data_IF_895771096198
#
_entry.id   IF_895771096198
#
_cell.length_a   1.000
_cell.length_b   1.000
_cell.length_c   1.000
_cell.angle_alpha   90.00
_cell.angle_beta   90.00
_cell.angle_gamma   90.00
#
_symmetry.space_group_name_H-M   'P 1'
#
loop_
_entity.id
_entity.type
_entity.pdbx_description
1 polymer ?
#
# COMPACT_ATOMS: atom_id res chain seq x y z
N UNK A 1 -23.35 18.33 47.34
CA UNK A 1 -24.30 18.34 45.78
C UNK A 1 -23.95 17.50 45.00
N UNK A 2 -24.18 16.07 44.30
CA UNK A 2 -25.82 16.33 43.86
C UNK A 2 -26.75 17.49 43.70
N UNK A 3 -27.15 17.20 42.22
CA UNK A 3 -27.35 16.32 41.38
C UNK A 3 -27.95 17.30 40.30
N UNK A 4 -28.47 16.67 38.79
CA UNK A 4 -28.62 15.34 38.58
C UNK A 4 -28.03 15.08 36.75
N UNK A 5 -28.42 14.06 35.95
CA UNK A 5 -28.14 13.91 35.32
C UNK A 5 -29.38 14.40 34.10
N UNK A 6 -29.00 14.41 32.81
CA UNK A 6 -30.71 14.64 31.63
C UNK A 6 -30.05 13.92 30.62
N UNK A 7 -31.03 12.79 30.31
CA UNK A 7 -30.72 12.15 29.13
C UNK A 7 -31.65 12.45 28.02
N UNK A 8 -30.91 12.98 26.34
CA UNK A 8 -31.88 13.13 25.69
C UNK A 8 -32.63 11.23 24.90
N UNK A 9 -33.70 11.43 23.89
CA UNK A 9 -34.63 10.33 24.09
C UNK A 9 -34.03 9.54 22.67
N UNK A 10 -34.42 8.22 23.01
CA UNK A 10 -34.62 6.80 21.96
C UNK A 10 -35.83 6.83 21.07
N UNK A 11 -35.55 7.41 19.65
CA UNK A 11 -36.07 6.36 18.86
C UNK A 11 -36.18 7.03 16.84
N UNK A 12 -35.70 6.40 16.87
CA UNK A 12 -36.08 6.26 15.02
C UNK A 12 -34.90 5.16 14.28
N UNK A 13 -35.42 4.54 13.39
CA UNK A 13 -35.14 3.39 12.77
C UNK A 13 -34.69 3.39 11.42
N UNK A 14 -33.90 2.45 10.84
CA UNK A 14 -33.76 2.14 9.25
C UNK A 14 -33.20 3.45 8.75
N UNK A 15 -31.77 3.76 8.19
CA UNK A 15 -31.21 4.27 7.20
C UNK A 15 -29.59 3.24 6.54
N UNK A 16 -29.41 3.16 5.79
CA UNK A 16 -28.47 2.23 5.14
C UNK A 16 -27.09 3.39 5.19
N UNK A 17 -25.86 3.33 5.73
CA UNK A 17 -24.88 4.17 5.54
C UNK A 17 -24.16 3.61 4.10
N UNK A 18 -24.53 4.28 2.78
CA UNK A 18 -23.89 4.58 2.26
C UNK A 18 -22.37 5.47 2.43
N UNK A 19 -21.36 5.11 2.54
CA UNK A 19 -20.36 5.61 2.95
C UNK A 19 -20.01 6.73 1.73
N UNK A 20 -19.92 8.03 2.05
CA UNK A 20 -19.82 8.88 0.65
C UNK A 20 -18.24 9.38 0.96
N UNK A 21 -17.77 8.97 -0.56
CA UNK A 21 -16.11 9.68 -0.90
C UNK A 21 -15.04 10.59 -0.08
N UNK A 22 -15.87 11.49 0.61
CA UNK A 22 -15.80 12.57 1.58
C UNK A 22 -14.73 11.84 2.73
N UNK A 23 -15.02 10.84 3.51
CA UNK A 23 -14.59 10.07 4.40
C UNK A 23 -13.32 9.16 3.98
N UNK A 24 -12.76 8.96 2.57
CA UNK A 24 -11.78 8.76 2.45
C UNK A 24 -10.35 9.66 2.58
N UNK A 25 -10.42 11.23 2.19
CA UNK A 25 -9.22 11.53 2.44
C UNK A 25 -8.49 11.97 4.03
N UNK A 26 -9.82 12.04 4.98
CA UNK A 26 -9.60 12.16 6.55
C UNK A 26 -8.52 10.95 6.84
N UNK A 27 -8.32 10.15 6.30
CA UNK A 27 -7.49 8.83 6.54
C UNK A 27 -6.08 8.76 6.24
N UNK A 28 -5.81 9.50 4.98
CA UNK A 28 -4.62 9.62 3.97
C UNK A 28 -4.02 10.94 4.77
N UNK A 29 -4.37 11.59 5.32
CA UNK A 29 -3.92 12.95 6.06
C UNK A 29 -3.64 12.14 7.73
N UNK A 30 -4.40 11.90 7.90
CA UNK A 30 -4.23 10.87 9.65
C UNK A 30 -2.93 10.10 9.39
N UNK A 31 -2.54 9.37 8.53
CA UNK A 31 -1.06 8.28 8.45
C UNK A 31 -0.06 9.68 7.54
N UNK A 32 -0.31 10.67 7.10
CA UNK A 32 1.07 11.65 7.12
C UNK A 32 1.32 12.21 8.21
N UNK A 33 0.09 12.21 9.44
CA UNK A 33 0.73 13.09 10.73
C UNK A 33 1.60 12.52 11.76
N UNK A 34 1.13 11.15 11.55
CA UNK A 34 1.87 10.03 12.46
C UNK A 34 3.22 9.80 12.00
N UNK A 35 3.35 10.22 11.51
CA UNK A 35 5.17 9.56 10.69
C UNK A 35 6.21 10.47 11.01
N UNK A 36 5.89 11.95 11.42
CA UNK A 36 6.58 12.70 12.01
C UNK A 36 7.39 12.93 13.82
N UNK A 37 6.79 11.76 14.54
CA UNK A 37 7.67 11.58 15.58
C UNK A 37 7.51 10.07 15.67
N UNK A 38 8.94 9.84 15.67
CA UNK A 38 9.11 8.01 16.60
C UNK A 38 10.49 8.60 16.56
N UNK A 39 11.02 8.80 17.52
CA UNK A 39 12.34 8.53 18.18
C UNK A 39 12.74 7.09 18.62
N UNK A 40 13.54 6.78 18.34
CA UNK A 40 14.13 5.15 18.87
C UNK A 40 14.77 5.85 20.39
N UNK A 41 14.68 4.76 20.62
CA UNK A 41 15.02 4.36 21.95
C UNK A 41 15.33 2.57 21.66
N UNK A 42 16.35 2.60 21.97
CA UNK A 42 16.73 1.23 21.91
C UNK A 42 17.10 0.57 23.45
N UNK A 43 16.24 -0.67 23.61
CA UNK A 43 16.22 -1.53 25.05
C UNK A 43 17.13 -2.85 24.70
N UNK A 44 18.37 -3.04 25.49
CA UNK A 44 18.96 -4.49 25.26
C UNK A 44 18.15 -5.20 26.06
N UNK A 45 17.98 -6.49 26.30
CA UNK A 45 17.72 -7.27 26.94
C UNK A 45 18.62 -8.45 26.94
N UNK A 46 19.21 -9.12 28.29
CA UNK A 46 19.94 -10.21 28.47
C UNK A 46 19.61 -10.87 29.61
N UNK A 47 18.97 -12.20 29.02
CA UNK A 47 18.52 -13.04 30.10
C UNK A 47 18.68 -14.54 29.76
N UNK A 48 18.89 -15.51 30.29
CA UNK A 48 19.57 -16.73 30.53
C UNK A 48 18.84 -17.79 31.58
N UNK A 49 18.25 -19.20 31.10
CA UNK A 49 17.97 -20.37 31.81
C UNK A 49 16.70 -20.68 30.80
N UNK A 50 16.87 -21.93 31.07
CA UNK A 50 17.61 -23.09 31.44
C UNK A 50 16.77 -24.34 31.91
N UNK A 51 16.59 -25.16 31.62
CA UNK A 51 15.38 -26.23 31.81
C UNK A 51 16.05 -27.83 30.82
N UNK A 52 16.56 -28.46 31.40
CA UNK A 52 16.66 -30.21 30.98
C UNK A 52 15.85 -31.30 31.11
N UNK A 53 15.69 -31.54 30.44
CA UNK A 53 14.00 -32.84 30.58
C UNK A 53 14.94 -33.96 29.96
N UNK A 54 15.34 -34.59 29.88
CA UNK A 54 16.04 -36.06 29.33
C UNK A 54 14.61 -37.28 29.75
N UNK A 55 14.54 -38.05 28.84
CA UNK A 55 13.57 -39.16 29.21
C UNK A 55 13.87 -40.21 27.85
N UNK A 56 14.38 -41.40 28.56
CA UNK A 56 14.98 -42.82 27.40
C UNK A 56 14.17 -44.02 27.38
N UNK A 57 13.73 -44.58 26.60
CA UNK A 57 13.59 -46.14 26.15
C UNK A 57 11.74 -46.45 26.07
N UNK A 58 11.67 -47.30 25.29
CA UNK A 58 10.12 -47.94 25.76
C UNK A 58 9.98 -49.03 24.64
N UNK A 59 10.94 -49.87 23.48
CA UNK A 59 10.56 -50.83 22.81
C UNK A 59 9.97 -51.90 23.25
N UNK A 60 9.01 -52.45 22.41
CA UNK A 60 8.35 -53.92 22.74
C UNK A 60 7.47 -54.46 21.39
N UNK A 61 7.86 -55.33 21.35
CA UNK A 61 7.40 -56.05 19.99
C UNK A 61 6.75 -57.77 20.62
N UNK A 62 5.49 -57.91 20.35
CA UNK A 62 4.93 -58.67 20.46
C UNK A 62 4.15 -59.40 19.19
N UNK A 63 4.28 -60.10 18.39
CA UNK A 63 3.39 -60.76 16.97
C UNK A 63 2.08 -61.74 17.93
N UNK A 64 0.85 -61.36 17.24
CA UNK A 64 0.16 -62.29 17.35
C UNK A 64 -0.84 -62.23 16.24
N UNK A 65 -1.18 -63.43 15.77
CA UNK A 65 -1.91 -63.23 14.57
C UNK A 65 -3.36 -63.64 14.64
N UNK A 66 -4.19 -63.31 13.25
CA UNK A 66 -5.25 -63.67 13.13
C UNK A 66 -6.37 -63.21 13.34
N UNK A 67 -7.48 -62.00 13.17
CA UNK A 67 -8.58 -63.21 12.48
C UNK A 67 -9.69 -61.66 12.03
N UNK A 68 -9.99 -61.91 11.20
CA UNK A 68 -10.88 -60.92 10.50
C UNK A 68 -12.61 -60.62 10.80
N UNK A 69 -12.74 -59.26 10.98
CA UNK A 69 -13.65 -58.58 11.25
C UNK A 69 -13.74 -56.71 11.10
N UNK A 70 -15.11 -56.62 10.18
CA UNK A 70 -15.34 -55.56 9.69
C UNK A 70 -15.74 -54.71 10.64
N UNK A 71 -15.64 -53.54 11.26
CA UNK A 71 -16.07 -52.50 11.73
C UNK A 71 -17.18 -52.38 11.45
N UNK A 72 -18.71 -51.33 12.01
CA UNK A 72 -19.49 -51.74 11.51
C UNK A 72 -19.68 -50.22 10.85
N UNK A 73 -20.52 -49.87 9.80
CA UNK A 73 -20.65 -48.88 9.06
C UNK A 73 -20.49 -47.24 10.30
N UNK A 74 -19.98 -46.36 10.18
CA UNK A 74 -19.64 -45.28 11.16
C UNK A 74 -20.93 -44.20 10.54
N UNK A 75 -21.26 -43.65 11.70
CA UNK A 75 -22.81 -42.71 10.92
C UNK A 75 -22.14 -42.10 10.39
N UNK A 76 -22.43 -41.28 9.03
CA UNK A 76 -22.20 -40.55 7.78
C UNK A 76 -21.49 -38.89 8.28
N UNK A 77 -20.40 -38.70 8.52
CA UNK A 77 -19.70 -37.44 8.89
C UNK A 77 -20.92 -35.95 8.32
N UNK A 78 -21.74 -35.01 8.89
CA UNK A 78 -22.32 -34.25 8.10
C UNK A 78 -21.17 -34.33 7.01
N UNK A 79 -21.11 -33.83 5.76
CA UNK A 79 -20.48 -33.75 4.67
C UNK A 79 -20.00 -32.26 5.60
N UNK A 80 -18.58 -32.17 5.48
CA UNK A 80 -17.92 -30.80 5.95
C UNK A 80 -18.12 -30.17 4.91
N UNK A 81 -18.31 -28.68 4.92
CA UNK A 81 -18.77 -27.69 3.88
C UNK A 81 -17.06 -27.18 3.14
N UNK A 82 -17.20 -26.62 2.25
CA UNK A 82 -16.04 -26.07 1.58
C UNK A 82 -15.38 -24.96 2.35
N UNK A 83 -15.89 -24.26 3.07
CA UNK A 83 -15.03 -23.13 4.10
C UNK A 83 -15.28 -23.64 5.23
N UNK A 84 -15.61 -25.03 5.83
CA UNK A 84 -14.84 -25.21 6.88
C UNK A 84 -14.00 -25.80 6.94
N UNK A 85 -13.76 -26.39 5.58
CA UNK A 85 -12.16 -27.51 4.95
C UNK A 85 -11.42 -26.05 4.68
N UNK A 86 -11.30 -25.25 4.31
CA UNK A 86 -10.50 -24.11 3.92
C UNK A 86 -10.24 -23.29 5.29
N UNK A 87 -11.12 -23.33 6.34
CA UNK A 87 -11.07 -22.50 7.76
C UNK A 87 -10.23 -23.56 8.42
N UNK A 88 -10.01 -24.92 8.51
CA UNK A 88 -9.60 -25.47 9.22
C UNK A 88 -8.02 -25.74 8.77
N UNK A 89 -7.78 -25.89 7.24
CA UNK A 89 -6.71 -26.13 7.06
C UNK A 89 -5.96 -24.59 7.41
N UNK A 90 -6.70 -23.65 6.87
CA UNK A 90 -5.61 -22.59 7.48
C UNK A 90 -5.59 -22.95 9.39
N UNK A 91 -6.23 -22.88 9.64
CA UNK A 91 -6.24 -23.20 11.62
C UNK A 91 -5.28 -23.76 11.68
N UNK A 92 -4.56 -25.23 10.99
CA UNK A 92 -3.71 -25.12 10.96
C UNK A 92 -2.25 -24.76 10.94
N UNK A 93 -2.42 -24.18 10.33
CA UNK A 93 -0.84 -23.60 9.93
C UNK A 93 -1.07 -22.40 10.85
N UNK A 94 -1.62 -21.94 11.41
CA UNK A 94 -1.64 -20.99 12.46
C UNK A 94 -0.92 -21.66 13.62
N UNK A 95 0.74 -21.33 14.15
CA UNK A 95 1.47 -21.98 15.26
C UNK A 95 1.20 -21.23 16.45
N UNK A 96 0.64 -19.77 16.68
CA UNK A 96 0.62 -19.34 17.78
C UNK A 96 -0.85 -18.38 17.89
N UNK A 97 -1.89 -18.36 18.42
CA UNK A 97 -2.33 -17.52 18.40
C UNK A 97 -2.71 -16.94 19.86
N UNK A 98 -2.41 -15.86 20.38
CA UNK A 98 -1.86 -15.33 21.80
C UNK A 98 -3.48 -14.30 22.39
N UNK A 99 -4.45 -14.65 21.58
CA UNK A 99 -5.61 -13.62 21.69
C UNK A 99 -6.47 -14.87 21.66
N UNK A 100 -6.84 -15.85 21.40
CA UNK A 100 -7.65 -16.42 21.18
C UNK A 100 -8.83 -16.63 20.59
N UNK A 101 -8.52 -15.44 19.18
CA UNK A 101 -9.15 -15.59 18.42
C UNK A 101 -10.17 -17.03 17.91
N UNK A 102 -8.74 -17.98 17.49
CA UNK A 102 -9.39 -18.98 16.99
C UNK A 102 -9.77 -20.44 17.57
N UNK A 103 -9.78 -19.90 19.11
CA UNK A 103 -11.09 -20.86 19.73
C UNK A 103 -12.57 -20.70 19.55
N UNK A 104 -12.91 -19.71 18.75
CA UNK A 104 -14.20 -19.92 17.84
C UNK A 104 -14.63 -21.12 16.86
N UNK A 105 -13.40 -21.16 16.40
CA UNK A 105 -13.06 -21.71 14.52
C UNK A 105 -13.05 -23.05 15.23
N UNK A 106 -14.26 -23.81 15.67
CA UNK A 106 -14.77 -25.23 15.82
C UNK A 106 -16.36 -25.61 15.67
N UNK A 107 -16.25 -26.61 14.67
CA UNK A 107 -17.94 -27.15 14.22
C UNK A 107 -18.61 -26.28 13.20
N UNK A 108 -19.42 -26.86 12.44
CA UNK A 108 -19.61 -26.59 10.79
C UNK A 108 -20.00 -25.39 10.62
N UNK A 109 -20.33 -24.49 12.04
CA UNK A 109 -21.05 -23.07 11.61
C UNK A 109 -19.84 -22.09 11.67
N UNK A 110 -19.26 -22.41 10.20
CA UNK A 110 -18.24 -21.14 10.15
C UNK A 110 -18.22 -19.69 10.28
N UNK A 111 -19.79 -18.95 10.13
CA UNK A 111 -20.28 -17.60 10.24
C UNK A 111 -20.24 -17.61 11.86
N UNK A 112 -20.16 -18.50 12.72
CA UNK A 112 -20.04 -18.15 13.88
C UNK A 112 -18.69 -18.05 14.30
N UNK A 113 -17.57 -17.98 13.64
CA UNK A 113 -16.62 -18.16 13.85
C UNK A 113 -15.90 -16.70 14.24
N UNK A 114 -15.06 -16.01 14.94
CA UNK A 114 -14.61 -14.61 15.29
C UNK A 114 -13.65 -14.25 14.28
N UNK A 115 -13.91 -13.14 13.74
CA UNK A 115 -12.95 -12.78 12.66
C UNK A 115 -13.57 -13.49 11.20
N UNK A 116 -14.25 -13.84 10.43
CA UNK A 116 -14.97 -14.82 9.69
C UNK A 116 -16.70 -13.80 9.83
N UNK A 117 -17.00 -13.20 8.54
CA UNK A 117 -18.08 -12.68 8.41
C UNK A 117 -18.46 -12.83 6.64
N UNK A 118 -20.33 -13.70 6.99
CA UNK A 118 -20.65 -14.15 5.91
C UNK A 118 -21.60 -13.18 5.40
N UNK A 119 -22.29 -13.54 4.33
CA UNK A 119 -23.21 -12.24 3.51
C UNK A 119 -24.17 -13.61 2.79
N UNK A 120 -25.03 -12.69 2.50
CA UNK A 120 -26.00 -13.49 1.41
C UNK A 120 -25.42 -13.63 -0.13
N UNK A 121 -24.88 -14.43 -0.99
CA UNK A 121 -24.47 -14.71 -1.99
C UNK A 121 -24.66 -13.77 -3.30
N UNK A 122 -23.72 -13.58 -4.12
CA UNK A 122 -24.17 -12.56 -5.57
C UNK A 122 -25.94 -13.18 -5.90
N UNK A 123 -26.25 -12.22 -6.75
CA UNK A 123 -27.63 -12.66 -7.17
C UNK A 123 -27.81 -13.88 -8.46
N UNK A 124 -28.24 -14.69 -8.69
CA UNK A 124 -27.64 -15.83 -9.73
C UNK A 124 -27.11 -16.81 -9.35
N UNK A 125 -26.19 -16.72 -8.20
CA UNK A 125 -26.40 -18.07 -7.36
C UNK A 125 -27.25 -18.94 -7.14
N UNK A 126 -27.26 -20.08 -7.21
CA UNK A 126 -28.22 -21.18 -6.74
C UNK A 126 -28.07 -21.75 -5.31
N UNK A 127 -27.66 -20.50 -4.42
CA UNK A 127 -27.43 -21.24 -2.93
C UNK A 127 -28.14 -19.83 -2.62
N UNK A 128 -29.06 -20.64 -1.65
CA UNK A 128 -30.35 -19.73 -0.32
C UNK A 128 -28.97 -20.14 0.82
N UNK A 129 -28.15 -20.50 0.93
CA UNK A 129 -26.56 -20.43 2.47
C UNK A 129 -26.26 -19.42 1.82
N UNK A 130 -25.99 -18.56 3.34
CA UNK A 130 -24.85 -17.28 3.27
C UNK A 130 -23.80 -18.09 3.14
N UNK A 131 -22.44 -17.33 2.74
CA UNK A 131 -21.44 -17.84 2.17
C UNK A 131 -20.38 -17.04 3.00
N UNK A 132 -19.13 -16.98 2.95
CA UNK A 132 -18.15 -16.85 3.74
C UNK A 132 -17.49 -15.48 2.71
N UNK A 133 -18.04 -14.42 2.91
CA UNK A 133 -17.69 -12.90 2.46
C UNK A 133 -16.36 -11.89 2.72
N UNK A 134 -15.87 -12.23 4.12
CA UNK A 134 -15.05 -11.07 4.52
C UNK A 134 -14.41 -12.02 5.38
N UNK A 135 -12.48 -11.77 5.55
CA UNK A 135 -12.02 -12.35 6.73
C UNK A 135 -11.44 -10.88 7.30
N UNK A 136 -11.48 -10.71 8.78
CA UNK A 136 -10.83 -9.54 9.25
C UNK A 136 -10.55 -10.22 10.37
N UNK A 137 -9.04 -10.27 10.70
CA UNK A 137 -8.34 -10.68 11.79
C UNK A 137 -7.11 -9.81 12.11
N UNK A 138 -7.75 -8.07 11.77
CA UNK A 138 -6.51 -7.29 12.18
C UNK A 138 -6.18 -7.28 13.85
N UNK A 139 -5.00 -6.76 13.79
CA UNK A 139 -4.13 -7.09 14.88
C UNK A 139 -4.20 -8.06 16.43
N UNK A 140 -4.82 -9.47 15.61
CA UNK A 140 -4.65 -10.22 16.51
C UNK A 140 -3.89 -10.88 16.48
N UNK A 141 -2.58 -10.96 16.40
CA UNK A 141 -1.19 -11.35 16.62
C UNK A 141 -0.67 -12.58 16.69
N UNK A 142 -1.56 -12.77 15.13
CA UNK A 142 -1.10 -14.61 15.13
C UNK A 142 -0.53 -14.86 14.51
N UNK A 143 0.24 -15.79 14.49
CA UNK A 143 1.97 -16.49 13.68
C UNK A 143 1.42 -17.73 12.83
N UNK A 144 1.29 -17.81 11.49
CA UNK A 144 1.84 -18.67 10.59
C UNK A 144 1.73 -18.21 9.46
N UNK A 145 1.08 -19.13 8.37
CA UNK A 145 1.45 -19.05 7.31
C UNK A 145 -0.02 -18.68 6.52
N UNK A 146 -0.03 -18.17 5.37
CA UNK A 146 -1.43 -18.54 4.25
C UNK A 146 -1.46 -19.91 3.95
N UNK A 147 -2.66 -20.09 3.68
CA UNK A 147 -2.90 -21.66 2.75
C UNK A 147 -3.46 -21.45 1.20
N UNK A 148 -2.82 -22.84 0.57
CA UNK A 148 -4.01 -22.51 -0.92
C UNK A 148 -5.28 -22.37 -0.80
N UNK A 149 -5.77 -23.27 0.19
CA UNK A 149 -7.07 -23.57 0.30
C UNK A 149 -7.94 -22.54 0.81
N UNK A 150 -7.53 -21.22 1.26
CA UNK A 150 -8.22 -19.72 1.22
C UNK A 150 -8.66 -19.63 -0.06
N UNK A 151 -8.19 -20.26 -1.57
CA UNK A 151 -8.87 -19.93 -2.60
C UNK A 151 -9.82 -21.38 -2.75
N UNK A 152 -10.65 -21.97 -1.75
CA UNK A 152 -11.86 -22.56 -1.87
C UNK A 152 -13.05 -21.93 -1.23
N UNK A 153 -12.92 -20.33 -0.74
CA UNK A 153 -13.59 -19.43 0.07
C UNK A 153 -14.00 -18.62 -1.59
N UNK A 154 -14.92 -19.26 -2.00
CA UNK A 154 -14.96 -18.50 -3.90
C UNK A 154 -15.59 -17.15 -3.56
N UNK A 155 -16.62 -16.70 -2.39
CA UNK A 155 -16.83 -15.58 -2.51
C UNK A 155 -16.47 -14.66 -1.69
N UNK A 156 -15.27 -14.73 -1.04
CA UNK A 156 -14.42 -14.04 -0.54
C UNK A 156 -14.18 -12.87 -0.89
N UNK A 157 -14.51 -11.09 -0.36
CA UNK A 157 -14.62 -10.02 -0.83
C UNK A 157 -13.79 -9.27 -0.61
N UNK A 158 -13.17 -9.46 0.95
CA UNK A 158 -12.47 -8.97 2.01
C UNK A 158 -11.38 -10.07 2.52
N UNK A 159 -9.96 -9.37 2.35
CA UNK A 159 -9.19 -10.00 3.78
C UNK A 159 -8.47 -8.62 4.16
N UNK A 160 -8.64 -8.73 5.44
CA UNK A 160 -7.73 -7.73 6.28
C UNK A 160 -7.15 -8.37 7.43
N UNK A 161 -5.29 -8.73 7.40
CA UNK A 161 -5.15 -9.17 8.35
C UNK A 161 -3.80 -8.30 9.00
N UNK A 162 -4.13 -6.90 9.32
CA UNK A 162 -2.80 -5.79 9.68
C UNK A 162 -2.56 -6.91 10.63
N UNK A 163 -1.21 -6.53 10.88
CA UNK A 163 -0.58 -5.99 12.48
C UNK A 163 -0.54 -7.83 13.09
N UNK A 164 -0.31 -9.05 12.32
CA UNK A 164 -0.35 -10.20 12.46
C UNK A 164 1.52 -10.51 12.33
N UNK A 165 1.67 -11.94 12.39
CA UNK A 165 2.89 -12.60 12.50
C UNK A 165 2.50 -13.35 11.40
N UNK A 166 2.06 -13.37 10.33
CA UNK A 166 1.96 -14.51 9.12
C UNK A 166 3.17 -13.90 8.38
N UNK A 167 3.98 -15.34 7.66
CA UNK A 167 5.21 -15.43 6.88
C UNK A 167 4.76 -16.28 5.54
N UNK A 168 6.08 -16.10 5.34
CA UNK A 168 6.03 -17.00 4.12
C UNK A 168 5.63 -16.15 2.60
N UNK A 169 5.30 -17.16 1.67
CA UNK A 169 4.72 -16.16 0.46
C UNK A 169 3.05 -15.87 0.49
N UNK A 170 2.45 -15.42 -0.72
CA UNK A 170 1.13 -15.41 -0.76
C UNK A 170 0.74 -16.77 -1.43
N UNK A 171 -0.44 -17.40 -1.70
CA UNK A 171 -0.46 -18.76 -2.22
C UNK A 171 -0.28 -17.96 -3.84
N UNK A 172 -0.31 -18.45 -4.72
CA UNK A 172 -0.73 -19.07 -6.00
C UNK A 172 -2.14 -18.73 -6.44
N UNK A 173 -2.63 -19.89 -5.71
CA UNK A 173 -4.12 -19.93 -5.92
C UNK A 173 -5.13 -18.67 -5.69
N UNK A 174 -4.71 -17.60 -5.13
CA UNK A 174 -5.11 -16.22 -4.82
C UNK A 174 -5.68 -15.37 -6.05
N UNK A 175 -5.44 -15.86 -6.99
CA UNK A 175 -5.20 -15.37 -8.04
C UNK A 175 -7.01 -16.44 -8.51
N UNK A 176 -7.65 -17.18 -8.00
CA UNK A 176 -8.92 -17.68 -8.68
C UNK A 176 -10.21 -16.93 -7.55
N UNK A 177 -9.83 -15.97 -6.29
CA UNK A 177 -10.41 -15.24 -5.62
C UNK A 177 -11.53 -14.16 -6.48
N UNK A 178 -12.12 -14.81 -7.36
CA UNK A 178 -13.27 -14.22 -8.24
C UNK A 178 -13.58 -12.75 -7.76
N UNK A 179 -14.31 -12.64 -6.60
CA UNK A 179 -15.00 -11.19 -5.34
C UNK A 179 -14.10 -10.89 -4.80
N UNK A 180 -12.75 -11.20 -4.84
CA UNK A 180 -11.66 -10.52 -3.56
C UNK A 180 -11.29 -8.68 -4.35
N UNK A 181 -12.23 -7.76 -3.26
CA UNK A 181 -11.60 -6.32 -3.98
C UNK A 181 -10.60 -5.76 -3.15
N UNK A 182 -10.84 -6.66 -2.05
CA UNK A 182 -9.68 -5.40 -1.09
C UNK A 182 -8.56 -6.83 -0.36
N UNK A 183 -7.36 -6.69 -0.14
CA UNK A 183 -6.26 -7.36 0.52
C UNK A 183 -5.25 -6.91 1.36
N UNK A 184 -5.27 -6.95 2.35
CA UNK A 184 -4.56 -6.28 3.63
C UNK A 184 -3.78 -7.19 4.02
N UNK A 185 -2.26 -7.41 3.73
CA UNK A 185 -1.30 -7.99 4.33
C UNK A 185 -0.58 -7.09 5.32
N UNK A 186 -0.70 -6.08 5.61
CA UNK A 186 0.16 -5.14 5.87
C UNK A 186 0.54 -5.25 7.65
N UNK A 187 2.14 -5.07 7.60
CA UNK A 187 2.45 -5.15 8.77
C UNK A 187 2.90 -6.24 9.76
N UNK A 188 3.13 -7.44 8.69
CA UNK A 188 3.73 -9.11 8.77
C UNK A 188 4.88 -9.13 8.52
N UNK A 189 5.31 -10.71 8.43
CA UNK A 189 6.37 -11.36 8.37
C UNK A 189 6.29 -12.03 6.60
N UNK A 190 5.81 -11.28 6.00
CA UNK A 190 5.95 -11.70 4.37
C UNK A 190 7.38 -11.90 3.66
N UNK A 191 7.48 -12.40 2.93
CA UNK A 191 8.96 -12.07 2.52
C UNK A 191 8.78 -12.96 0.91
N UNK A 192 9.93 -12.69 -0.20
CA UNK A 192 10.33 -13.11 -1.22
C UNK A 192 9.77 -12.24 -2.11
N UNK A 193 10.07 -12.83 -3.26
CA UNK A 193 9.24 -11.58 -4.68
C UNK A 193 8.16 -10.94 -4.56
N UNK A 194 7.70 -9.72 -5.66
CA UNK A 194 6.51 -9.45 -5.47
C UNK A 194 5.74 -10.54 -5.73
N UNK A 195 4.57 -10.47 -5.01
CA UNK A 195 3.36 -11.86 -5.44
C UNK A 195 2.72 -11.32 -6.60
N UNK A 196 2.98 -11.78 -7.99
CA UNK A 196 2.45 -11.51 -9.39
C UNK A 196 0.87 -12.24 -9.26
N UNK A 197 0.95 -13.54 -8.66
CA UNK A 197 -0.27 -13.77 -8.75
C UNK A 197 -1.74 -13.11 -8.30
N UNK A 198 -1.54 -11.61 -7.34
CA UNK A 198 -2.37 -11.11 -6.94
C UNK A 198 -2.83 -10.11 -7.83
N UNK A 199 -1.75 -10.23 -9.02
CA UNK A 199 -2.11 -9.24 -9.98
C UNK A 199 -3.40 -9.58 -11.12
N UNK A 200 -3.40 -11.00 -11.05
CA UNK A 200 -4.40 -11.75 -11.38
C UNK A 200 -5.59 -12.37 -10.84
N UNK A 201 -5.74 -11.29 -9.90
CA UNK A 201 -7.33 -11.47 -9.07
C UNK A 201 -7.82 -10.19 -10.38
N UNK A 202 -9.28 -10.52 -10.39
CA UNK A 202 -10.08 -9.97 -11.42
C UNK A 202 -10.70 -8.73 -11.32
N UNK A 203 -11.35 -8.52 -9.73
CA UNK A 203 -11.76 -7.19 -9.16
C UNK A 203 -10.96 -6.93 -7.79
N UNK A 204 -9.36 -7.07 -8.09
CA UNK A 204 -8.87 -6.39 -6.64
C UNK A 204 -8.87 -4.91 -7.18
N UNK A 205 -8.91 -4.16 -6.41
CA UNK A 205 -8.70 -2.69 -6.24
C UNK A 205 -7.74 -1.83 -5.19
N UNK A 206 -7.78 -2.64 -3.63
CA UNK A 206 -7.14 -2.28 -3.26
C UNK A 206 -5.80 -3.07 -2.79
N UNK A 207 -4.81 -2.92 -2.73
CA UNK A 207 -3.65 -3.95 -2.53
C UNK A 207 -2.29 -3.23 -1.49
N UNK A 208 -2.59 -3.90 -0.42
CA UNK A 208 -1.73 -3.58 0.90
C UNK A 208 -0.87 -4.41 1.43
N UNK A 209 1.00 -4.24 1.25
CA UNK A 209 1.75 -5.34 1.09
C UNK A 209 2.59 -4.09 2.63
N UNK A 210 2.53 -3.16 2.45
CA UNK A 210 3.49 -2.28 3.66
C UNK A 210 4.09 -3.18 4.85
N UNK A 211 5.04 -2.82 4.90
CA UNK A 211 5.68 -3.04 6.72
C UNK A 211 5.85 -4.81 6.46
N UNK A 212 6.67 -5.10 5.89
CA UNK A 212 6.62 -6.79 5.53
C UNK A 212 8.15 -6.67 4.72
N UNK A 213 8.26 -7.88 4.27
CA UNK A 213 10.45 -8.36 3.73
C UNK A 213 10.00 -8.68 2.58
N UNK A 214 9.08 -8.35 1.31
CA UNK A 214 9.05 -8.12 -0.15
C UNK A 214 10.10 -7.50 -0.58
N UNK A 215 11.05 -8.49 -1.80
CA UNK A 215 12.14 -8.13 -2.35
C UNK A 215 12.44 -8.17 -3.80
N UNK A 216 13.31 -7.90 -4.08
CA UNK A 216 13.63 -7.84 -5.85
C UNK A 216 12.96 -6.69 -6.08
N UNK A 217 13.09 -6.78 -7.79
CA UNK A 217 11.78 -5.90 -8.20
C UNK A 217 10.58 -5.91 -8.23
N UNK A 218 9.91 -4.51 -9.10
CA UNK A 218 8.02 -4.38 -8.63
C UNK A 218 8.04 -4.89 -10.46
N UNK A 219 7.02 -5.40 -10.57
CA UNK A 219 6.38 -5.80 -12.00
C UNK A 219 5.97 -4.73 -12.60
N UNK A 220 6.06 -4.69 -13.69
CA UNK A 220 5.21 -4.13 -14.63
C UNK A 220 3.88 -3.57 -14.83
N UNK A 221 3.37 -4.84 -15.01
CA UNK A 221 2.06 -5.32 -14.73
C UNK A 221 1.20 -4.67 -13.51
N UNK A 222 1.63 -4.27 -12.21
CA UNK A 222 1.68 -3.71 -11.09
C UNK A 222 0.46 -2.15 -11.64
N UNK A 223 1.47 -1.16 -12.16
CA UNK A 223 1.08 -0.29 -12.81
C UNK A 223 -0.22 0.32 -14.57
N UNK A 224 -0.57 -1.28 -14.23
CA UNK A 224 -1.55 -1.26 -15.28
C UNK A 224 -2.76 -2.21 -15.07
N UNK A 225 -2.95 -2.49 -13.91
CA UNK A 225 -4.10 -3.07 -13.21
C UNK A 225 -5.26 -2.39 -12.82
N UNK A 226 -5.68 -2.73 -12.77
CA UNK A 226 -7.21 -1.77 -11.91
C UNK A 226 -7.02 -1.33 -10.36
N UNK A 227 -5.87 -0.84 -9.73
CA UNK A 227 -5.65 -0.64 -8.75
C UNK A 227 -5.79 0.58 -8.31
N UNK A 228 -6.63 0.88 -7.21
CA UNK A 228 -7.14 2.50 -6.46
C UNK A 228 -5.85 2.53 -5.64
N UNK A 229 -5.40 1.83 -4.99
CA UNK A 229 -4.20 1.90 -3.92
C UNK A 229 -3.20 1.10 -3.84
N UNK A 230 -2.05 1.52 -4.40
CA UNK A 230 -1.00 0.98 -4.22
C UNK A 230 -0.10 1.09 -3.50
N UNK A 231 -0.11 -0.09 -1.97
CA UNK A 231 0.87 0.83 -0.89
C UNK A 231 2.10 -0.49 -0.56
N UNK A 232 3.29 -0.33 -0.76
CA UNK A 232 4.43 -1.07 -1.22
C UNK A 232 5.31 -0.19 -0.04
N UNK A 233 5.13 0.71 0.87
CA UNK A 233 6.12 1.03 1.68
C UNK A 233 6.72 -0.24 2.79
N UNK A 234 7.78 0.36 3.11
CA UNK A 234 8.65 -0.50 4.20
C UNK A 234 8.70 -1.71 3.70
N UNK A 235 9.31 -2.18 2.48
CA UNK A 235 10.03 -3.28 2.42
C UNK A 235 11.15 -3.48 2.24
N UNK A 236 12.03 -4.27 1.32
CA UNK A 236 12.83 -4.39 0.59
C UNK A 236 12.94 -4.45 -1.30
N UNK A 237 11.95 -4.27 -1.62
CA UNK A 237 12.12 -3.68 -2.78
C UNK A 237 13.05 -3.28 -3.43
N UNK A 238 13.52 -3.27 -4.68
CA UNK A 238 14.88 -3.03 -5.53
C UNK A 238 14.77 -2.70 -6.68
N UNK A 239 15.66 -2.49 -7.67
CA UNK A 239 15.94 -2.20 -8.65
C UNK A 239 15.37 -0.84 -9.53
N UNK A 240 15.11 -0.87 -10.35
CA UNK A 240 14.26 0.76 -10.82
C UNK A 240 12.74 1.04 -10.94
N UNK A 241 12.28 1.68 -10.65
CA UNK A 241 10.69 2.12 -10.49
C UNK A 241 10.07 1.74 -12.43
N UNK A 242 9.28 0.69 -12.52
CA UNK A 242 8.82 0.57 -14.08
C UNK A 242 8.20 1.93 -15.08
N UNK A 243 8.92 1.89 -15.97
CA UNK A 243 8.57 3.16 -16.94
C UNK A 243 7.37 3.27 -17.40
N UNK A 244 6.43 2.23 -17.05
CA UNK A 244 4.90 2.84 -17.35
C UNK A 244 4.28 3.64 -16.37
N UNK A 245 4.96 3.20 -14.93
CA UNK A 245 4.20 4.01 -13.79
C UNK A 245 2.84 4.58 -13.84
N UNK A 246 3.14 5.88 -14.66
CA UNK A 246 1.90 6.86 -15.05
C UNK A 246 1.34 6.58 -15.66
N UNK A 247 0.90 5.11 -16.14
CA UNK A 247 -0.16 4.36 -16.93
C UNK A 247 -1.30 3.97 -15.82
N UNK A 248 -0.96 4.18 -14.33
CA UNK A 248 -1.63 3.45 -13.03
C UNK A 248 -2.56 4.07 -13.32
N UNK A 249 -4.37 3.57 -12.88
CA UNK A 249 -5.41 4.64 -12.24
C UNK A 249 -5.33 4.70 -11.03
N UNK A 250 -4.55 4.48 -10.35
CA UNK A 250 -4.31 4.91 -9.02
C UNK A 250 -4.27 5.59 -8.57
N UNK A 251 -4.99 6.28 -7.42
CA UNK A 251 -5.45 7.44 -6.83
C UNK A 251 -4.03 7.84 -5.75
N UNK A 252 -3.68 6.70 -4.79
CA UNK A 252 -2.13 6.65 -4.18
C UNK A 252 -1.49 5.50 -4.19
N UNK A 253 -0.05 5.49 -4.85
CA UNK A 253 1.13 5.33 -4.64
C UNK A 253 2.18 5.50 -3.63
N UNK A 254 2.42 4.52 -2.80
CA UNK A 254 3.62 4.71 -1.99
C UNK A 254 4.26 3.37 -1.96
N UNK A 255 5.76 4.06 -2.42
CA UNK A 255 7.52 3.46 -2.68
C UNK A 255 7.75 3.42 -1.67
N UNK A 256 7.34 4.69 -0.41
CA UNK A 256 8.58 4.88 0.55
C UNK A 256 9.10 3.36 1.06
N UNK A 257 10.31 4.07 1.77
CA UNK A 257 11.09 3.37 2.64
C UNK A 257 11.20 1.88 1.89
N UNK A 258 12.12 2.30 0.79
CA UNK A 258 12.79 0.20 0.20
C UNK A 258 13.84 1.22 -0.72
N UNK A 259 14.72 0.27 -1.57
CA UNK A 259 15.84 0.61 -2.47
C UNK A 259 15.42 0.29 -3.66
N UNK A 260 14.52 1.10 -4.11
CA UNK A 260 14.18 1.94 -5.65
C UNK A 260 15.56 2.71 -5.99
N UNK A 261 15.54 2.31 -6.98
CA UNK A 261 17.15 3.18 -7.83
C UNK A 261 16.52 3.62 -8.91
N UNK A 262 18.03 4.25 -9.63
CA UNK A 262 17.78 4.81 -11.17
C UNK A 262 16.89 6.21 -11.15
N UNK A 263 16.22 6.67 -11.80
CA UNK A 263 15.39 7.75 -12.03
C UNK A 263 13.88 7.69 -12.04
N UNK A 264 12.85 8.54 -11.56
CA UNK A 264 11.93 8.78 -11.84
C UNK A 264 11.39 8.62 -13.23
N UNK A 265 10.60 7.69 -13.51
CA UNK A 265 9.96 7.91 -14.99
C UNK A 265 9.62 9.23 -15.79
N UNK A 266 10.45 9.20 -16.90
CA UNK A 266 9.51 10.15 -17.78
C UNK A 266 8.79 10.12 -18.81
N UNK A 267 8.79 9.00 -18.94
CA UNK A 267 7.49 8.17 -19.67
C UNK A 267 5.79 8.34 -19.04
N UNK A 268 5.22 9.77 -18.88
CA UNK A 268 4.32 10.40 -18.03
C UNK A 268 3.07 9.74 -19.55
N UNK A 269 3.01 8.67 -20.57
CA UNK A 269 2.51 8.09 -20.93
C UNK A 269 0.80 8.79 -21.28
N UNK A 270 -0.31 7.83 -21.00
CA UNK A 270 -1.44 8.16 -20.63
C UNK A 270 -1.99 8.87 -19.23
N UNK A 271 -1.68 9.77 -18.76
CA UNK A 271 -1.71 10.26 -16.94
C UNK A 271 -3.20 10.11 -16.52
N UNK A 272 -3.09 8.85 -15.85
CA UNK A 272 -4.90 8.67 -15.46
C UNK A 272 -5.16 9.97 -14.97
N UNK A 273 -6.34 9.86 -15.18
CA UNK A 273 -7.20 11.07 -14.05
C UNK A 273 -7.58 10.14 -12.72
N UNK A 274 -6.55 10.56 -11.84
CA UNK A 274 -6.91 9.92 -10.35
C UNK A 274 -5.71 10.17 -9.33
N UNK A 275 -4.45 10.08 -9.74
CA UNK A 275 -3.09 10.69 -9.02
C UNK A 275 -3.30 11.42 -7.74
N UNK A 276 -3.45 11.54 -6.35
CA UNK A 276 -3.46 12.20 -5.53
C UNK A 276 -2.48 12.08 -5.02
N UNK A 277 -1.95 11.02 -4.89
CA UNK A 277 -0.78 11.02 -3.61
C UNK A 277 0.71 10.48 -3.60
N UNK A 278 1.49 10.80 -4.12
CA UNK A 278 3.05 9.87 -4.72
C UNK A 278 4.06 10.48 -3.57
N UNK A 279 4.54 9.05 -2.65
CA UNK A 279 4.91 8.80 -1.65
C UNK A 279 6.34 7.74 -2.23
N UNK A 280 7.64 8.76 -2.58
CA UNK A 280 8.96 7.63 -3.04
C UNK A 280 9.98 8.26 -1.86
N UNK A 281 9.60 9.04 -0.49
CA UNK A 281 11.06 9.30 0.64
C UNK A 281 11.66 7.80 1.21
N UNK A 282 12.57 8.22 1.27
CA UNK A 282 13.14 7.45 1.48
C UNK A 282 13.78 5.92 1.24
N UNK A 283 13.99 6.29 -0.09
CA UNK A 283 15.19 5.41 -1.64
C UNK A 283 16.54 5.32 -1.74
N UNK A 284 16.73 5.21 -2.84
CA UNK A 284 17.85 5.37 -3.91
C UNK A 284 17.86 5.74 -5.06
N UNK A 285 17.00 6.74 -4.87
CA UNK A 285 16.41 7.39 -6.33
C UNK A 285 17.66 8.24 -6.57
N UNK A 286 17.24 9.00 -8.45
CA UNK A 286 18.45 9.84 -8.58
C UNK A 286 18.58 10.32 -9.60
N UNK A 287 19.12 11.19 -10.02
CA UNK A 287 19.14 12.07 -11.58
C UNK A 287 17.86 13.25 -11.07
N UNK A 288 17.25 13.80 -11.86
CA UNK A 288 16.12 14.97 -12.19
C UNK A 288 15.12 14.75 -11.88
N UNK A 289 14.53 15.44 -11.83
CA UNK A 289 12.73 15.52 -11.65
C UNK A 289 12.53 15.65 -13.17
N UNK A 290 11.76 15.14 -13.68
CA UNK A 290 11.17 14.95 -15.21
C UNK A 290 10.39 16.34 -14.88
N UNK A 291 10.69 16.78 -16.28
CA UNK A 291 9.25 18.37 -16.90
C UNK A 291 7.95 17.94 -17.03
N UNK A 292 8.15 16.58 -17.34
CA UNK A 292 6.45 15.89 -17.06
C UNK A 292 5.81 15.88 -15.99
N UNK A 293 6.46 15.97 -14.87
CA UNK A 293 5.59 15.87 -13.39
C UNK A 293 4.19 16.82 -13.53
N UNK A 294 4.75 17.85 -14.04
CA UNK A 294 3.40 19.30 -14.37
C UNK A 294 2.16 18.25 -15.18
N UNK A 295 2.45 17.61 -15.65
CA UNK A 295 0.98 16.66 -16.06
C UNK A 295 -0.11 16.21 -14.95
N UNK A 296 0.85 16.12 -13.57
CA UNK A 296 -0.18 15.52 -12.58
C UNK A 296 -0.70 16.52 -11.87
N UNK A 297 -1.61 17.44 -12.46
CA UNK A 297 -2.31 18.36 -12.24
C UNK A 297 -2.92 18.61 -10.50
N UNK A 298 -3.78 17.06 -10.25
CA UNK A 298 -4.41 17.05 -9.43
C UNK A 298 -3.66 15.64 -8.23
N UNK A 299 -2.43 16.15 -8.44
CA UNK A 299 -1.72 15.45 -7.06
C UNK A 299 -1.61 16.63 -6.03
N UNK A 300 -2.34 16.01 -4.72
CA UNK A 300 -2.32 16.98 -3.29
C UNK A 300 -1.04 16.71 -2.61
N UNK A 301 -0.96 15.13 -2.62
CA UNK A 301 0.57 14.86 -1.60
C UNK A 301 2.28 14.52 -2.67
N UNK A 302 3.23 15.31 -2.64
CA UNK A 302 4.12 14.71 -3.08
C UNK A 302 5.61 14.47 -2.27
N UNK A 303 5.82 13.65 -1.87
CA UNK A 303 7.42 13.28 -1.27
C UNK A 303 7.99 12.44 -1.89
N UNK A 304 9.74 13.06 -2.10
CA UNK A 304 10.44 13.00 -3.10
C UNK A 304 11.74 12.87 -1.95
N UNK A 305 11.53 13.21 -0.43
CA UNK A 305 12.34 13.01 0.24
C UNK A 305 13.19 12.45 0.70
N UNK A 306 14.31 12.41 1.22
CA UNK A 306 15.30 11.11 1.61
C UNK A 306 15.63 10.30 0.45
N UNK A 307 16.19 10.77 -0.44
CA UNK A 307 17.04 10.15 -1.96
C UNK A 307 17.89 11.22 -2.12
N UNK A 308 18.77 10.25 -2.98
CA UNK A 308 20.14 11.25 -4.35
C UNK A 308 19.34 11.68 -5.24
N UNK A 309 18.92 12.21 -5.37
CA UNK A 309 18.04 13.63 -6.38
C UNK A 309 19.16 14.60 -6.64
N UNK A 310 19.20 14.83 -8.10
CA UNK A 310 20.50 16.04 -8.69
C UNK A 310 19.60 16.71 -9.48
N UNK A 311 20.15 18.00 -9.66
CA UNK A 311 20.17 18.95 -10.64
C UNK A 311 19.23 20.52 -10.08
N UNK A 312 18.36 21.06 -11.37
CA UNK A 312 17.51 21.83 -10.67
C UNK A 312 16.01 21.47 -10.66
N UNK A 313 15.05 22.02 -10.22
CA UNK A 313 13.69 21.74 -9.89
C UNK A 313 13.33 22.57 -11.32
N UNK A 314 12.51 21.56 -12.26
CA UNK A 314 11.64 21.79 -13.61
C UNK A 314 10.72 22.64 -13.12
N UNK A 315 10.43 23.54 -14.42
CA UNK A 315 9.45 24.57 -14.42
C UNK A 315 8.44 23.95 -14.32
N UNK A 316 8.05 23.21 -14.48
CA UNK A 316 6.20 22.68 -14.64
C UNK A 316 6.19 22.30 -13.22
N UNK A 317 6.51 22.55 -12.28
CA UNK A 317 5.74 22.03 -10.83
C UNK A 317 5.11 22.80 -10.73
N UNK A 318 4.96 24.19 -10.97
CA UNK A 318 4.39 24.95 -10.68
C UNK A 318 2.54 24.73 -11.61
N UNK A 319 2.45 23.45 -12.52
CA UNK A 319 1.25 23.13 -13.02
C UNK A 319 0.83 22.22 -12.15
N UNK A 320 1.21 21.63 -10.96
CA UNK A 320 0.61 21.33 -10.05
C UNK A 320 -0.43 21.78 -9.01
N UNK A 321 -1.50 21.96 -9.72
CA UNK A 321 -2.69 23.35 -8.97
C UNK A 321 -3.27 22.87 -7.81
N UNK A 322 -3.35 21.34 -7.22
CA UNK A 322 -4.04 20.81 -6.37
C UNK A 322 -2.62 21.13 -4.97
N UNK A 323 -1.54 20.52 -5.25
CA UNK A 323 -0.41 20.50 -4.35
C UNK A 323 -0.98 20.92 -2.80
N UNK A 324 -0.93 20.23 -1.76
CA UNK A 324 -1.15 21.07 -0.79
C UNK A 324 0.17 20.33 -0.29
N UNK A 325 0.79 19.57 -0.27
CA UNK A 325 2.13 18.98 0.50
C UNK A 325 3.24 18.39 -0.32
N UNK A 326 4.20 19.37 -0.95
CA UNK A 326 5.69 19.15 -1.71
C UNK A 326 6.70 18.96 -0.51
N UNK A 327 7.10 17.96 -0.67
CA UNK A 327 8.60 17.12 0.28
C UNK A 327 9.80 17.00 -0.75
N UNK A 328 10.69 17.95 -0.81
CA UNK A 328 11.55 17.25 -1.79
C UNK A 328 13.11 17.40 -0.71
N UNK A 329 13.11 17.39 0.50
CA UNK A 329 13.90 17.65 0.92
C UNK A 329 15.09 16.24 1.17
N UNK A 330 16.38 16.38 2.11
CA UNK A 330 17.46 15.52 2.01
C UNK A 330 17.14 15.25 0.52
N UNK A 331 17.76 16.05 -0.28
CA UNK A 331 18.80 15.36 -1.45
C UNK A 331 20.01 16.35 -1.90
N UNK A 332 19.88 16.03 -3.25
CA UNK A 332 21.23 17.00 -3.99
C UNK A 332 20.91 18.05 -5.13
N UNK A 333 19.51 18.95 -4.87
CA UNK A 333 18.80 19.32 -5.62
C UNK A 333 19.61 21.20 -5.38
N UNK A 334 19.56 21.36 -6.70
CA UNK A 334 20.91 22.25 -6.89
C UNK A 334 20.05 23.74 -7.35
N UNK A 335 20.59 25.34 -7.29
CA UNK A 335 20.28 26.37 -8.28
C UNK A 335 19.11 27.33 -7.39
N UNK A 336 18.13 27.96 -8.17
CA UNK A 336 17.52 28.46 -7.40
C UNK A 336 15.88 27.64 -7.52
N UNK A 337 15.53 27.86 -5.97
CA UNK A 337 13.56 27.62 -6.25
C UNK A 337 12.77 28.04 -7.16
N UNK A 338 11.99 27.32 -8.39
CA UNK A 338 11.33 28.52 -9.15
C UNK A 338 10.36 29.30 -8.55
N UNK A 339 10.27 30.81 -8.48
CA UNK A 339 8.87 31.53 -8.15
C UNK A 339 7.63 30.81 -7.63
N UNK A 340 7.29 30.46 -9.35
CA UNK A 340 6.13 29.67 -9.35
C UNK A 340 5.59 29.19 -8.52
N UNK A 341 6.18 28.08 -8.05
CA UNK A 341 5.96 26.95 -6.86
C UNK A 341 5.79 27.92 -5.38
N UNK A 342 5.88 29.23 -5.16
CA UNK A 342 5.35 29.63 -4.02
C UNK A 342 4.37 30.20 -4.45
N UNK A 343 3.78 30.38 -5.94
CA UNK A 343 2.24 31.10 -5.98
C UNK A 343 1.57 29.76 -6.31
N UNK A 344 1.95 28.34 -6.07
CA UNK A 344 0.92 27.92 -5.96
C UNK A 344 -0.08 27.74 -4.99
N UNK A 345 -1.32 27.50 -5.30
CA UNK A 345 -2.58 27.92 -4.39
C UNK A 345 -3.19 27.27 -3.17
N UNK A 346 -2.71 25.70 -3.67
CA UNK A 346 -3.18 24.81 -2.23
C UNK A 346 -2.26 24.75 -1.40
N UNK A 347 -0.86 24.83 -1.63
CA UNK A 347 -0.35 24.52 -0.94
C UNK A 347 -0.38 24.89 0.42
N UNK A 348 -0.02 23.80 1.25
CA UNK A 348 -0.01 24.01 2.88
C UNK A 348 1.44 23.77 3.86
N UNK A 349 1.89 22.70 2.74
CA UNK A 349 3.45 23.12 3.15
C UNK A 349 4.60 22.55 2.32
N UNK A 350 5.65 23.35 2.24
CA UNK A 350 6.68 23.25 1.08
C UNK A 350 7.79 22.78 2.42
N UNK A 351 8.65 21.83 2.19
CA UNK A 351 9.97 21.68 2.84
C UNK A 351 11.02 21.03 1.57
N UNK A 352 12.20 21.88 1.59
CA UNK A 352 13.32 22.11 0.42
C UNK A 352 14.49 21.62 1.17
N UNK A 353 14.25 21.57 2.48
CA UNK A 353 15.28 21.40 3.43
C UNK A 353 16.40 20.55 3.54
N UNK A 354 18.10 20.88 3.53
CA UNK A 354 18.96 19.90 2.99
C UNK A 354 18.64 19.50 1.99
N UNK A 355 19.04 19.88 1.36
CA UNK A 355 19.05 20.25 -0.03
C UNK A 355 20.70 21.35 -0.63
N UNK A 356 21.32 21.95 -1.46
CA UNK A 356 22.14 22.87 -2.41
C UNK A 356 21.50 23.87 -2.94
N UNK A 357 20.49 24.15 -2.72
CA UNK A 357 19.70 25.72 -3.20
C UNK A 357 20.49 26.57 -2.88
N UNK A 358 20.94 27.51 -3.88
CA UNK A 358 21.51 28.86 -3.50
C UNK A 358 20.45 30.15 -3.34
N UNK A 359 19.20 30.26 -3.99
CA UNK A 359 17.98 31.16 -3.79
C UNK A 359 16.99 30.74 -3.69
N UNK A 360 15.35 31.79 -3.21
CA UNK A 360 14.42 31.63 -3.72
C UNK A 360 13.80 33.33 -3.96
N UNK A 361 12.68 33.59 -4.85
CA UNK A 361 12.44 34.56 -5.27
C UNK A 361 11.80 35.33 -3.29
N UNK A 362 11.87 36.56 -3.88
CA UNK A 362 11.02 37.45 -2.47
C UNK A 362 9.59 36.98 -2.23
N UNK A 363 8.55 36.80 -3.71
CA UNK A 363 7.53 36.00 -3.90
C UNK A 363 7.46 35.08 -2.73
N UNK A 364 8.46 34.03 -2.71
CA UNK A 364 8.18 32.97 -1.42
C UNK A 364 8.06 33.57 0.00
N UNK A 365 8.14 34.77 0.27
CA UNK A 365 7.83 35.23 1.35
C UNK A 365 6.35 35.17 1.73
N UNK A 366 5.56 35.59 0.56
CA UNK A 366 4.33 35.18 0.24
C UNK A 366 3.62 34.03 0.88
N UNK A 367 4.21 32.96 1.33
CA UNK A 367 3.74 31.66 1.94
C UNK A 367 3.31 31.79 3.85
N UNK A 368 4.38 33.11 4.33
CA UNK A 368 4.34 32.84 5.40
C UNK A 368 3.11 33.29 5.87
N UNK A 369 2.93 34.76 4.64
CA UNK A 369 1.03 35.30 4.93
C UNK A 369 -0.40 34.78 4.78
N UNK A 370 0.36 33.41 4.02
CA UNK A 370 -1.05 32.35 3.96
C UNK A 370 -0.49 31.29 4.94
N UNK A 371 0.06 31.16 6.03
CA UNK A 371 0.54 30.48 6.61
C UNK A 371 0.64 28.91 6.03
N UNK A 372 1.38 28.89 4.96
CA UNK A 372 1.85 27.80 4.77
C UNK A 372 3.01 27.32 5.46
N UNK A 373 3.86 26.23 5.86
CA UNK A 373 4.56 25.45 6.39
C UNK A 373 5.59 25.98 5.25
N UNK A 374 7.19 26.47 5.34
CA UNK A 374 7.98 26.92 4.52
C UNK A 374 9.23 26.33 4.97
N UNK A 375 10.00 25.10 4.96
CA UNK A 375 11.71 24.97 5.53
C UNK A 375 12.51 24.84 4.51
N UNK A 376 13.06 25.63 4.61
CA UNK A 376 13.99 25.70 3.39
C UNK A 376 15.57 25.62 4.32
N UNK A 377 15.81 25.03 5.46
CA UNK A 377 17.10 25.21 6.17
C UNK A 377 18.09 23.90 5.87
N UNK A 378 19.09 23.93 6.17
CA UNK A 378 20.30 22.94 5.55
C UNK A 378 20.55 23.37 3.84
N UNK A 379 20.35 24.47 3.13
CA UNK A 379 20.83 24.52 2.11
C UNK A 379 22.41 25.80 2.05
N UNK A 380 22.28 26.27 0.89
CA UNK A 380 23.07 27.17 0.40
C UNK A 380 22.70 28.71 0.08
N UNK A 381 21.75 29.27 0.91
CA UNK A 381 21.47 30.33 0.51
C UNK A 381 22.17 31.60 1.17
N UNK A 382 22.56 32.86 0.88
CA UNK A 382 23.55 33.59 1.33
C UNK A 382 22.92 34.68 1.97
N UNK A 383 23.14 35.03 2.89
CA UNK A 383 22.07 36.08 3.94
C UNK A 383 20.76 35.18 4.61
N UNK A 384 20.54 33.85 4.75
CA UNK A 384 19.34 33.53 5.35
C UNK A 384 20.16 32.67 6.58
N UNK A 385 19.56 32.35 7.83
CA UNK A 385 19.49 31.86 8.82
C UNK A 385 19.51 29.94 8.44
N UNK A 386 20.35 29.03 9.28
CA UNK A 386 20.09 27.44 9.05
C UNK A 386 20.77 27.63 8.04
N UNK A 387 21.35 27.86 7.11
CA UNK A 387 22.07 27.40 6.33
C UNK A 387 23.25 26.23 6.61
N UNK A 388 23.49 25.54 5.24
CA UNK A 388 25.07 24.83 5.19
C UNK A 388 25.98 25.44 5.79
N UNK A 389 27.26 25.07 6.75
CA UNK A 389 28.21 25.85 6.68
C UNK A 389 29.99 25.53 5.38
N UNK A 390 29.93 26.66 5.71
CA UNK A 390 31.37 26.32 4.31
C UNK A 390 32.29 24.94 5.38
N UNK A 391 33.11 23.88 4.41
CA UNK A 391 33.12 24.35 2.80
C UNK A 391 31.43 23.59 2.11
N UNK A 392 30.71 23.28 2.40
CA UNK A 392 29.99 22.32 1.82
C UNK A 392 29.06 23.34 0.82
N UNK A 393 28.67 24.21 0.61
CA UNK A 393 28.14 25.27 0.17
C UNK A 393 29.58 25.86 -1.03
N UNK A 394 30.92 25.42 -1.26
CA UNK A 394 31.93 25.89 -2.13
C UNK A 394 31.46 25.12 -2.82
N UNK A 395 31.08 23.58 -3.22
CA UNK A 395 31.19 23.20 -4.23
C UNK A 395 29.92 22.24 -4.45
N UNK A 396 29.06 22.90 -5.53
CA UNK A 396 27.69 21.64 -5.85
C UNK A 396 28.30 20.60 -6.20
N UNK A 397 27.42 19.63 -5.53
CA UNK A 397 27.65 18.02 -6.13
C UNK A 397 26.53 18.20 -7.15
N UNK A 398 27.83 17.31 -8.43
CA UNK A 398 26.63 17.51 -10.07
C UNK A 398 27.04 18.92 -10.60
N UNK A 399 27.90 19.88 -10.51
CA UNK A 399 27.76 21.06 -10.90
C UNK A 399 28.20 20.81 -12.87
N UNK A 400 28.36 19.65 -12.93
CA UNK A 400 28.38 19.66 -14.59
C UNK A 400 27.59 18.94 -14.86
N UNK A 401 26.60 18.02 -14.04
CA UNK A 401 24.98 17.46 -14.55
C UNK A 401 24.20 18.16 -15.00
N UNK A 402 23.99 19.35 -15.80
CA UNK A 402 23.11 19.67 -16.55
C UNK A 402 21.98 18.51 -17.26
N UNK A 403 20.93 18.40 -16.16
CA UNK A 403 19.93 18.10 -16.73
C UNK A 403 19.43 18.53 -17.98
N UNK A 404 18.77 17.85 -19.11
CA UNK A 404 18.35 18.45 -20.18
C UNK A 404 17.36 19.44 -20.27
N UNK A 405 17.54 20.80 -19.84
CA UNK A 405 16.61 21.68 -20.12
C UNK A 405 16.79 22.09 -21.86
N UNK A 406 16.00 21.59 -21.89
CA UNK A 406 15.36 21.82 -23.47
C UNK A 406 14.75 23.25 -22.71
N UNK A 407 15.14 24.50 -23.83
CA UNK A 407 14.98 26.07 -23.07
C UNK A 407 13.42 26.66 -23.86
N UNK A 408 12.71 25.76 -22.66
CA UNK A 408 11.48 26.45 -23.35
C UNK A 408 11.16 27.85 -23.29
N UNK A 409 11.41 28.34 -24.27
CA UNK A 409 11.42 30.35 -24.80
C UNK A 409 10.41 30.78 -24.06
N UNK A 410 9.00 29.92 -23.16
CA UNK A 410 8.24 30.40 -22.67
C UNK A 410 7.86 29.60 -21.01
N UNK A 411 7.36 30.69 -20.16
CA UNK A 411 6.98 29.47 -19.49
C UNK A 411 6.09 28.23 -20.02
N UNK A 412 5.99 26.98 -19.26
CA UNK A 412 5.52 25.82 -20.02
C UNK A 412 3.85 26.12 -19.60
N UNK A 413 3.27 26.61 -20.41
CA UNK A 413 1.28 26.79 -20.02
C UNK A 413 1.29 25.50 -19.99
N UNK A 414 0.39 25.68 -18.35
CA UNK A 414 -0.19 24.43 -17.36
C UNK A 414 -1.55 24.01 -18.31
N UNK A 415 -1.05 22.98 -19.74
CA UNK A 415 -2.07 22.20 -20.21
C UNK A 415 -2.05 21.13 -19.68
N UNK A 416 -3.45 21.19 -18.45
CA UNK A 416 -4.14 20.23 -18.87
C UNK A 416 -4.11 19.33 -20.43
N UNK A 417 -3.75 18.15 -20.05
CA UNK A 417 -3.93 17.14 -21.34
C UNK A 417 -5.73 17.13 -21.41
N UNK A 418 -6.24 18.06 -21.85
CA UNK A 418 -7.73 17.86 -22.75
C UNK A 418 -8.16 16.55 -23.92
N UNK A 419 -8.21 15.44 -22.79
CA UNK A 419 -8.89 14.10 -23.28
C UNK A 419 -10.48 15.08 -23.62
N UNK A 420 -10.33 14.96 -25.16
CA UNK A 420 -11.42 15.16 -25.27
C UNK A 420 -12.20 13.73 -25.36
N UNK A 421 -13.34 13.52 -24.66
CA UNK A 421 -14.15 12.63 -24.50
C UNK A 421 -14.93 12.07 -25.54
N UNK A 422 -14.16 11.46 -26.53
CA UNK A 422 -14.45 10.41 -27.12
C UNK A 422 -14.91 9.53 -26.35
N UNK A 423 -15.97 9.78 -26.28
CA UNK A 423 -17.27 8.46 -25.78
C UNK A 423 -16.96 7.37 -27.03
N UNK A 424 -16.10 6.48 -27.08
CA UNK A 424 -16.29 5.19 -28.42
C UNK A 424 -17.94 4.85 -27.65
N UNK A 425 -18.92 4.41 -28.33
CA UNK A 425 -19.86 3.26 -28.01
C UNK A 425 -18.85 2.20 -27.82
N UNK A 426 -19.71 1.46 -26.38
CA UNK A 426 -19.23 0.46 -26.05
C UNK A 426 -19.46 -0.41 -26.77
N UNK A 427 -18.55 -1.52 -27.48
CA UNK A 427 -18.62 -2.01 -28.62
C UNK A 427 -18.87 -3.41 -27.34
N UNK A 428 -20.15 -3.98 -27.77
CA UNK A 428 -20.50 -5.34 -27.09
C UNK A 428 -19.62 -6.43 -27.58
N UNK A 429 -18.29 -6.77 -26.00
CA UNK A 429 -18.05 -7.98 -26.76
C UNK A 429 -18.70 -8.80 -26.43
N UNK A 430 -18.99 -9.64 -27.31
CA UNK A 430 -19.44 -11.23 -27.22
C UNK A 430 -18.86 -12.00 -27.34
N UNK A 431 -18.47 -12.49 -26.25
CA UNK A 431 -17.18 -13.96 -26.43
C UNK A 431 -17.77 -14.83 -27.47
N UNK A 432 -16.74 -15.07 -27.49
CA UNK A 432 -16.69 -16.18 -28.83
C UNK A 432 -17.19 -17.87 -28.51
N UNK A 433 -18.24 -18.36 -28.55
CA UNK A 433 -18.61 -19.75 -27.84
C UNK A 433 -18.15 -20.54 -28.95
N UNK A 434 -17.15 -20.86 -28.85
CA UNK A 434 -16.39 -22.63 -28.67
C UNK A 434 -14.93 -22.29 -29.01
N UNK A 435 -14.39 -23.64 -28.10
CA UNK A 435 -13.10 -24.20 -28.78
C UNK A 435 -13.09 -25.16 -29.42
N UNK A 436 -12.19 -25.45 -30.41
CA UNK A 436 -11.97 -26.55 -31.01
C UNK A 436 -11.15 -27.48 -30.53
N UNK A 437 -12.03 -28.90 -30.86
CA UNK A 437 -11.37 -29.97 -30.59
C UNK A 437 -10.14 -30.76 -31.11
N UNK A 438 -9.35 -31.14 -30.36
CA UNK A 438 -7.69 -31.29 -31.34
C UNK A 438 -8.05 -33.09 -31.36
N UNK A 439 -7.57 -33.12 -32.92
CA UNK A 439 -7.92 -34.74 -33.15
C UNK A 439 -7.37 -35.81 -32.43
#
# INVERSE_FOLDING_TARGET
MREQLSNPPKALRDSNPSFSPMQKTWWYLLLAFFQLFSLKTSAFSVGIGGGVGVWINGRGTTTTTASTQAPPTSPSNPTSSVEYTALQAWKSAITEDPSGILASWVGPNVCSYRGVFCSEPPEGTSSSSSVVAGIDLNHASLKGSLVKELSFLAYLSIIHLNSNRFSGTIPDSFRELQYLTELDLSNNQFSGPFPTSTLRIPNLIYLDLRFNSFSGEVPDELFVGGLDGIFLNNNQFEGQIPMILWNSPASVITLANNKFSGSIPASFGHVGPGIREVLFLNNELTGCIPEGIGFLSDVEVLDLSFNSFTGHLPSSLSCLSDIEVLNIAHNQFSGELPDLVCDLKSLLNLTVSYNFFSGFSQDCDKLFFRNVGFDFSGNCIPGRDMQRPPPECMGIPGGGLSCLRIPAAKAVACSRAMVQGSRMPAMPYTFPTSFPSLP
#
